data_IF_221047900772
#
_entry.id   IF_221047900772
#
_cell.length_a   1.000
_cell.length_b   1.000
_cell.length_c   1.000
_cell.angle_alpha   90.00
_cell.angle_beta   90.00
_cell.angle_gamma   90.00
#
_symmetry.space_group_name_H-M   'P 1'
#
loop_
_entity.id
_entity.type
_entity.pdbx_description
1 polymer ?
#
# COMPACT_ATOMS: atom_id res chain seq x y z
N UNK A 1 -4.20 -8.01 -13.65
CA UNK A 1 -3.14 -8.96 -12.95
C UNK A 1 -3.61 -9.86 -11.44
N UNK A 2 -2.69 -10.90 -11.06
CA UNK A 2 -2.35 -11.02 -9.60
C UNK A 2 -2.01 -10.01 -8.72
N UNK A 3 -2.29 -10.00 -7.28
CA UNK A 3 -1.60 -9.44 -6.25
C UNK A 3 0.06 -9.99 -6.05
N UNK A 4 0.21 -11.39 -6.68
CA UNK A 4 1.67 -11.09 -6.39
C UNK A 4 2.51 -10.73 -7.47
N UNK A 5 2.09 -10.90 -8.46
CA UNK A 5 2.36 -10.19 -9.59
C UNK A 5 2.92 -8.23 -9.42
N UNK A 6 1.57 -7.83 -9.27
CA UNK A 6 1.44 -6.93 -8.78
C UNK A 6 2.35 -6.51 -7.83
N UNK A 7 2.93 -6.93 -7.01
CA UNK A 7 4.07 -6.89 -5.94
C UNK A 7 5.47 -6.38 -6.39
N UNK A 8 5.59 -7.88 -7.15
CA UNK A 8 6.94 -7.62 -7.60
C UNK A 8 7.16 -6.83 -8.65
N UNK A 9 6.14 -6.34 -9.29
CA UNK A 9 6.06 -5.01 -10.56
C UNK A 9 6.08 -3.78 -9.92
N UNK A 10 5.25 -3.66 -9.07
CA UNK A 10 5.23 -2.14 -7.96
C UNK A 10 7.01 -1.88 -7.19
N UNK A 11 7.54 -3.19 -6.95
CA UNK A 11 8.69 -3.27 -6.01
C UNK A 11 9.61 -2.46 -6.88
N UNK A 12 10.00 -2.75 -8.27
CA UNK A 12 11.17 -2.49 -9.07
C UNK A 12 11.12 -0.77 -9.02
N UNK A 13 9.57 0.14 -8.19
CA UNK A 13 9.77 1.32 -8.12
C UNK A 13 10.14 1.47 -6.19
N UNK A 14 10.65 0.92 -5.94
CA UNK A 14 11.13 0.88 -4.48
C UNK A 14 12.30 1.32 -4.55
N UNK A 15 12.91 2.12 -3.40
CA UNK A 15 13.73 2.59 -3.29
C UNK A 15 14.99 1.45 -2.33
N UNK A 16 15.87 1.03 -2.96
CA UNK A 16 16.62 0.29 -2.59
C UNK A 16 18.09 0.92 -1.43
N UNK A 17 18.08 -0.34 -0.61
CA UNK A 17 18.93 0.09 0.61
C UNK A 17 17.90 0.50 1.99
N UNK A 18 16.82 0.46 2.30
CA UNK A 18 16.12 1.04 2.81
C UNK A 18 16.35 -0.67 3.85
N UNK A 19 16.10 0.33 5.36
CA UNK A 19 16.27 -1.07 6.09
C UNK A 19 14.42 -1.00 6.96
N UNK A 20 14.49 -1.89 7.25
CA UNK A 20 13.15 -2.61 7.21
C UNK A 20 11.97 -1.53 8.11
N UNK A 21 12.67 -0.79 8.96
CA UNK A 21 11.75 0.08 9.97
C UNK A 21 11.76 0.98 8.93
N UNK A 22 12.54 1.46 8.12
CA UNK A 22 11.95 2.83 7.64
C UNK A 22 11.22 2.52 6.31
N UNK A 23 11.12 1.16 5.75
CA UNK A 23 10.06 0.52 4.62
C UNK A 23 8.92 0.46 5.65
N UNK A 24 8.66 -0.08 6.58
CA UNK A 24 7.60 -0.57 7.24
C UNK A 24 7.22 1.22 7.81
N UNK A 25 7.70 2.00 8.41
CA UNK A 25 7.33 3.58 8.68
C UNK A 25 6.47 4.05 7.21
N UNK A 26 7.92 3.84 6.23
CA UNK A 26 7.26 4.58 5.13
C UNK A 26 5.44 4.14 4.48
N UNK A 27 5.75 2.73 4.36
CA UNK A 27 4.48 1.85 4.76
C UNK A 27 3.55 2.41 5.19
N UNK A 28 3.07 2.44 6.24
CA UNK A 28 2.33 3.28 7.59
C UNK A 28 1.63 4.34 7.41
N UNK A 29 2.98 5.17 6.90
CA UNK A 29 2.62 6.91 6.85
C UNK A 29 2.07 7.21 5.05
N UNK A 30 2.82 6.56 4.31
CA UNK A 30 1.80 6.45 2.90
C UNK A 30 0.53 5.72 2.76
N UNK A 31 0.27 4.51 3.26
CA UNK A 31 -1.18 4.22 3.32
C UNK A 31 -2.07 5.26 3.97
N UNK A 32 -1.38 5.40 5.19
CA UNK A 32 -2.46 6.63 6.02
C UNK A 32 -3.00 7.63 5.31
N UNK A 33 -1.95 8.32 4.35
CA UNK A 33 -2.24 9.47 3.53
C UNK A 33 -2.82 9.13 2.42
N UNK A 34 -2.71 8.13 1.65
CA UNK A 34 -3.22 7.86 0.28
C UNK A 34 -4.58 7.56 0.90
N UNK A 35 -4.66 6.73 1.80
CA UNK A 35 -6.39 6.11 1.69
C UNK A 35 -7.43 7.51 2.37
N UNK A 36 -6.50 8.60 2.68
CA UNK A 36 -7.87 9.79 2.70
C UNK A 36 -7.33 10.41 1.93
N UNK A 37 -6.80 10.38 0.93
CA UNK A 37 -6.59 11.09 -0.57
C UNK A 37 -7.67 10.60 -1.22
N UNK A 38 -7.19 9.47 -1.21
CA UNK A 38 -8.59 8.38 -1.75
C UNK A 38 -10.09 8.82 -1.68
N UNK A 39 -10.18 9.10 -0.18
CA UNK A 39 -11.82 8.99 0.48
C UNK A 39 -12.03 10.92 0.74
N UNK A 40 -11.42 11.84 0.27
CA UNK A 40 -11.59 13.00 -0.25
C UNK A 40 -11.50 13.76 -1.83
N UNK A 41 -10.64 12.88 -2.43
CA UNK A 41 -10.93 13.12 -3.83
C UNK A 41 -11.93 13.22 -4.76
N UNK A 42 -12.06 14.39 -5.77
CA UNK A 42 -13.00 13.97 -6.39
C UNK A 42 -12.43 12.58 -7.87
N UNK A 43 -14.05 12.30 -8.34
CA UNK A 43 -14.01 11.42 -8.87
C UNK A 43 -12.68 11.01 -10.27
N UNK A 44 -12.62 11.62 -10.41
CA UNK A 44 -11.05 11.68 -11.70
C UNK A 44 -9.85 11.11 -10.78
N UNK A 45 -10.04 11.79 -9.43
CA UNK A 45 -8.84 11.38 -8.95
C UNK A 45 -8.82 10.19 -8.27
N UNK A 46 -9.72 9.60 -8.07
CA UNK A 46 -9.62 8.36 -7.20
C UNK A 46 -8.76 7.14 -7.27
N UNK A 47 -8.62 6.56 -8.97
CA UNK A 47 -8.20 5.72 -9.24
C UNK A 47 -6.75 5.85 -9.11
N UNK A 48 -5.97 7.07 -9.42
CA UNK A 48 -4.38 7.66 -9.01
C UNK A 48 -4.14 7.08 -7.04
N UNK A 49 -4.97 7.60 -6.59
CA UNK A 49 -4.84 7.88 -4.95
C UNK A 49 -5.50 6.07 -4.88
N UNK A 50 -6.35 5.04 -5.16
CA UNK A 50 -6.79 4.11 -4.96
C UNK A 50 -5.29 3.00 -5.33
N UNK A 51 -4.39 3.78 -6.63
CA UNK A 51 -3.73 2.70 -6.82
C UNK A 51 -2.14 3.09 -5.92
N UNK A 52 -1.93 4.13 -5.58
CA UNK A 52 -0.98 4.73 -4.34
C UNK A 52 -1.29 3.43 -2.98
N UNK A 53 -2.31 3.47 -2.76
CA UNK A 53 -2.40 2.55 -1.40
C UNK A 53 -2.74 1.14 -1.89
N UNK A 54 -2.39 0.44 -3.26
CA UNK A 54 -2.54 -0.47 -3.38
C UNK A 54 -0.55 -0.70 -3.32
N UNK A 55 0.09 0.26 -3.34
CA UNK A 55 1.16 0.20 -3.78
C UNK A 55 2.15 0.27 -2.14
N UNK A 56 1.83 1.18 -1.30
CA UNK A 56 2.06 0.88 -0.03
C UNK A 56 1.87 -0.54 0.46
N UNK A 57 0.50 -1.01 0.09
CA UNK A 57 0.41 -2.13 1.13
C UNK A 57 1.55 -3.65 0.40
N UNK A 58 1.65 -3.07 -1.21
CA UNK A 58 2.69 -3.95 -1.46
C UNK A 58 4.13 -3.93 -0.92
N UNK A 59 4.25 -2.54 -0.28
CA UNK A 59 5.52 -2.39 0.19
C UNK A 59 5.74 -3.18 1.34
N UNK A 60 4.49 -3.28 1.99
CA UNK A 60 4.14 -3.92 3.63
C UNK A 60 4.33 -5.02 2.75
N UNK A 61 3.77 -5.59 2.26
CA UNK A 61 3.66 -7.55 2.08
C UNK A 61 5.44 -7.54 1.80
N UNK A 62 6.12 -6.38 0.81
CA UNK A 62 7.08 -6.99 0.72
C UNK A 62 7.90 -7.10 1.55
N UNK A 63 8.32 -6.11 2.47
CA UNK A 63 9.01 -5.73 3.49
C UNK A 63 9.02 -7.17 4.87
N UNK A 64 7.38 -7.15 5.00
CA UNK A 64 7.35 -8.21 5.76
C UNK A 64 7.93 -9.58 5.62
N UNK A 65 7.66 -9.82 3.70
CA UNK A 65 7.40 -10.93 3.57
C UNK A 65 6.29 -12.32 3.86
N UNK A 66 5.40 -11.50 4.49
CA UNK A 66 4.13 -12.53 5.05
C UNK A 66 3.36 -12.53 3.58
N UNK A 67 3.10 -13.82 3.78
CA UNK A 67 1.85 -13.76 2.44
C UNK A 67 0.61 -13.58 2.52
N UNK A 68 -0.33 -13.34 1.50
CA UNK A 68 -1.87 -12.33 1.72
C UNK A 68 -2.74 -13.57 1.91
N UNK A 69 -3.42 -13.48 3.07
CA UNK A 69 -4.55 -14.25 3.36
C UNK A 69 -5.63 -14.36 2.47
N UNK A 70 -6.10 -15.52 2.24
CA UNK A 70 -7.44 -15.93 1.80
C UNK A 70 -8.75 -15.41 2.43
N UNK A 71 -9.07 -14.39 2.89
CA UNK A 71 -10.10 -14.06 3.44
C UNK A 71 -10.98 -13.61 2.73
N UNK A 72 -12.42 -14.34 3.30
CA UNK A 72 -14.02 -14.23 2.42
C UNK A 72 -14.85 -13.11 3.12
N UNK A 73 -14.14 -12.15 4.16
CA UNK A 73 -14.72 -11.24 4.83
C UNK A 73 -13.81 -10.19 5.83
N UNK A 74 -13.36 -8.93 5.49
CA UNK A 74 -12.77 -8.06 6.44
C UNK A 74 -13.76 -7.89 8.02
N UNK A 75 -12.90 -7.76 8.68
CA UNK A 75 -13.23 -7.85 10.19
C UNK A 75 -13.30 -6.50 10.65
N UNK A 76 -12.44 -5.24 10.36
CA UNK A 76 -12.37 -3.50 10.87
C UNK A 76 -12.75 -3.28 9.19
N UNK A 77 -12.51 -1.68 9.25
CA UNK A 77 -12.90 -0.42 8.21
C UNK A 77 -10.97 -0.65 7.64
N UNK A 78 -11.10 -0.29 6.55
CA UNK A 78 -9.62 0.22 6.36
C UNK A 78 -9.06 0.41 7.21
N UNK A 79 -9.32 1.72 7.54
CA UNK A 79 -8.89 2.85 8.49
C UNK A 79 -8.46 2.19 9.69
N UNK A 80 -9.35 1.14 10.51
CA UNK A 80 -9.27 0.51 11.53
C UNK A 80 -8.16 -0.35 11.80
N UNK A 81 -7.82 -0.71 10.59
CA UNK A 81 -7.14 -2.05 10.15
C UNK A 81 -5.62 -1.39 10.12
N UNK A 82 -5.53 -0.11 9.36
CA UNK A 82 -4.68 0.64 9.12
C UNK A 82 -3.51 1.29 10.80
N UNK A 83 -4.85 1.83 11.56
CA UNK A 83 -4.56 2.50 12.80
C UNK A 83 -4.17 1.28 13.63
N UNK A 84 -4.70 0.33 13.74
CA UNK A 84 -3.92 -1.38 14.37
C UNK A 84 -2.75 -1.46 14.08
N UNK A 85 -2.67 -1.77 13.00
CA UNK A 85 -1.27 -2.20 12.14
C UNK A 85 -0.29 -1.02 12.85
N UNK A 86 -0.11 -0.11 12.47
CA UNK A 86 0.34 0.87 13.00
C UNK A 86 0.84 0.94 14.41
N UNK A 87 -0.12 0.95 14.95
CA UNK A 87 0.05 0.70 16.91
C UNK A 87 0.52 -0.45 16.94
N UNK A 88 0.48 -1.77 16.34
CA UNK A 88 1.49 -2.60 16.58
C UNK A 88 3.12 -2.58 16.10
N UNK A 89 3.09 -1.94 15.15
CA UNK A 89 4.31 -1.27 14.45
C UNK A 89 4.96 -0.42 15.65
N UNK A 90 4.63 0.68 15.99
CA UNK A 90 4.61 1.42 17.35
C UNK A 90 5.61 1.23 18.22
N UNK A 91 4.11 -0.21 18.60
CA UNK A 91 4.74 -1.13 20.03
C UNK A 91 6.02 -1.57 19.50
N UNK A 92 6.17 -2.42 19.04
CA UNK A 92 7.57 -2.54 18.31
C UNK A 92 8.62 -1.72 18.75
N UNK A 93 8.78 -1.30 17.43
CA UNK A 93 9.47 -0.48 17.21
C UNK A 93 10.28 0.66 18.25
N UNK A 94 9.21 1.26 19.14
CA UNK A 94 9.57 2.26 20.02
C UNK A 94 9.14 2.24 21.92
N UNK A 95 9.25 1.08 21.83
CA UNK A 95 8.11 0.33 23.29
C UNK A 95 8.82 -0.69 23.76
N UNK A 96 9.53 -1.78 22.93
CA UNK A 96 10.40 -3.17 23.38
C UNK A 96 9.33 -4.22 23.21
N UNK A 97 8.06 -3.85 22.33
CA UNK A 97 6.74 -5.12 22.36
C UNK A 97 7.65 -5.84 21.71
N UNK A 98 7.23 -7.14 21.51
CA UNK A 98 7.45 -8.27 20.22
C UNK A 98 6.74 -8.02 19.23
N UNK A 99 7.44 -8.36 17.97
CA UNK A 99 6.36 -8.53 16.66
C UNK A 99 5.81 -10.00 16.86
N UNK A 100 4.55 -9.36 16.29
CA UNK A 100 3.15 -10.64 16.26
C UNK A 100 2.92 -10.77 14.95
N UNK A 101 3.78 -11.47 14.11
CA UNK A 101 3.76 -11.58 12.72
C UNK A 101 2.14 -12.30 12.22
N UNK A 102 1.76 -12.66 12.75
CA UNK A 102 0.32 -13.29 12.48
C UNK A 102 -0.73 -12.34 12.29
N UNK A 103 -0.66 -11.20 13.72
CA UNK A 103 -1.64 -10.09 13.62
C UNK A 103 -1.57 -9.42 12.30
N UNK A 104 -0.13 -8.87 12.41
CA UNK A 104 0.22 -8.03 11.03
C UNK A 104 0.00 -8.59 9.57
N UNK A 105 0.11 -9.70 9.82
CA UNK A 105 -0.23 -10.50 8.56
C UNK A 105 -2.38 -10.33 8.24
N UNK A 106 -2.44 -10.64 9.52
CA UNK A 106 -4.22 -10.76 9.34
C UNK A 106 -4.40 -9.11 9.03
N UNK A 107 -4.26 -8.16 9.89
CA UNK A 107 -4.48 -6.88 9.51
C UNK A 107 -4.27 -6.41 7.62
N UNK A 108 -2.94 -6.81 7.53
CA UNK A 108 -2.63 -6.52 5.79
C UNK A 108 -3.45 -7.18 5.44
N UNK A 109 -3.83 -8.16 5.53
CA UNK A 109 -4.66 -9.19 4.61
C UNK A 109 -6.27 -8.55 4.53
N UNK A 110 -6.37 -7.79 5.68
CA UNK A 110 -7.88 -7.13 6.09
C UNK A 110 -7.84 -5.60 5.07
N UNK A 111 -6.61 -5.33 5.11
CA UNK A 111 -6.54 -3.93 4.25
C UNK A 111 -6.21 -4.22 2.99
N UNK A 112 -5.78 -5.22 2.15
CA UNK A 112 -5.85 -5.26 0.99
C UNK A 112 -7.27 -5.72 0.45
N UNK A 113 -7.99 -6.50 1.01
CA UNK A 113 -9.42 -7.04 1.27
C UNK A 113 -10.29 -6.13 1.17
N UNK A 114 -10.00 -5.08 2.10
CA UNK A 114 -10.88 -3.77 1.32
C UNK A 114 -10.61 -2.72 0.85
N UNK A 115 -9.45 -3.03 0.70
CA UNK A 115 -9.05 -2.13 -1.09
C UNK A 115 -10.04 -2.41 -2.27
N UNK A 116 -9.79 -4.25 -2.04
CA UNK A 116 -10.50 -4.37 -3.05
C UNK A 116 -11.90 -4.46 -3.18
N UNK A 117 -12.65 -4.06 -1.93
CA UNK A 117 -13.93 -4.03 -1.93
C UNK A 117 -14.13 -2.28 -2.74
N UNK A 118 -12.80 -1.51 -2.24
CA UNK A 118 -13.15 0.06 -2.91
C UNK A 118 -13.15 0.63 -4.13
N UNK A 119 -12.55 -0.86 -4.92
CA UNK A 119 -12.56 -0.43 -6.67
C UNK A 119 -13.86 -0.49 -7.29
N UNK A 120 -15.05 -1.17 -5.91
CA UNK A 120 -16.54 -1.34 -6.52
C UNK A 120 -17.03 0.52 -6.69
N UNK A 121 -16.60 0.95 -5.73
CA UNK A 121 -16.96 2.46 -5.61
C UNK A 121 -16.79 2.94 -6.65
N UNK A 122 -15.37 3.10 -7.43
CA UNK A 122 -15.11 3.89 -8.40
C UNK A 122 -15.38 3.20 -9.78
N UNK A 123 -16.29 2.00 -10.19
CA UNK A 123 -16.35 1.38 -11.02
C UNK A 123 -15.37 0.61 -12.20
N UNK A 124 -14.57 0.11 -10.63
CA UNK A 124 -13.28 -0.58 -11.42
C UNK A 124 -13.06 -2.32 -10.67
N UNK A 125 -11.95 -2.82 -10.95
CA UNK A 125 -11.44 -3.93 -10.31
C UNK A 125 -10.80 -3.74 -9.82
N UNK A 126 -9.93 -4.91 -8.68
CA UNK A 126 -8.45 -4.65 -8.31
C UNK A 126 -7.16 -4.74 -9.42
N UNK A 127 -7.82 -5.93 -10.41
CA UNK A 127 -6.72 -5.79 -11.49
C UNK A 127 -6.72 -4.40 -12.53
N UNK A 128 -7.30 -4.00 -12.83
CA UNK A 128 -7.38 -2.69 -13.13
C UNK A 128 -6.46 -1.51 -12.60
N UNK A 129 -6.68 -1.34 -11.12
CA UNK A 129 -6.64 -0.66 -10.53
C UNK A 129 -4.88 -0.76 -10.57
N UNK A 130 -4.47 -1.83 -10.33
CA UNK A 130 -3.26 -2.16 -9.87
C UNK A 130 -2.43 -2.12 -11.09
N UNK A 131 -3.00 -2.61 -12.77
CA UNK A 131 -2.51 -1.93 -14.17
C UNK A 131 -2.38 -0.74 -14.24
N UNK A 132 -3.51 0.10 -13.92
CA UNK A 132 -3.25 0.89 -13.67
C UNK A 132 -2.07 2.35 -12.83
N UNK A 133 -1.92 1.45 -12.06
CA UNK A 133 -0.67 2.13 -11.12
C UNK A 133 0.85 1.79 -11.52
N UNK A 134 0.41 0.47 -12.15
CA UNK A 134 1.86 -0.32 -13.26
C UNK A 134 2.24 0.90 -13.93
N UNK A 135 1.05 1.31 -14.83
CA UNK A 135 1.52 1.81 -16.28
C UNK A 135 1.47 3.50 -15.56
N UNK A 136 1.01 4.17 -14.76
CA UNK A 136 1.54 5.22 -13.76
C UNK A 136 3.15 5.24 -13.34
N UNK A 137 3.38 4.40 -12.60
CA UNK A 137 4.74 4.16 -12.25
C UNK A 137 5.78 4.25 -13.46
N UNK A 138 5.92 3.37 -14.16
CA UNK A 138 6.66 3.05 -15.38
C UNK A 138 6.87 4.62 -16.25
N UNK A 139 5.93 5.06 -16.22
CA UNK A 139 6.04 6.24 -17.08
C UNK A 139 6.86 7.21 -16.28
N UNK A 140 6.63 7.00 -14.85
CA UNK A 140 7.34 8.30 -13.53
C UNK A 140 8.71 7.56 -13.64
N UNK A 141 9.01 6.56 -13.61
CA UNK A 141 9.95 5.51 -13.46
C UNK A 141 10.58 4.90 -14.22
N UNK A 142 11.23 5.15 -15.52
CA UNK A 142 11.34 4.21 -16.64
C UNK A 142 12.53 3.14 -15.96
N UNK A 143 13.52 4.16 -15.76
CA UNK A 143 14.75 3.22 -15.10
C UNK A 143 14.72 2.68 -13.66
N UNK A 144 13.48 2.79 -12.84
CA UNK A 144 13.70 2.90 -11.23
C UNK A 144 13.33 3.79 -10.75
N UNK A 145 13.28 4.20 -9.54
CA UNK A 145 12.68 5.25 -8.50
C UNK A 145 14.05 5.92 -8.38
N UNK A 146 13.41 7.42 -8.93
CA UNK A 146 14.47 8.58 -8.67
C UNK A 146 14.36 9.75 -7.92
N UNK A 147 14.84 9.59 -6.42
CA UNK A 147 14.51 11.13 -5.57
C UNK A 147 14.27 12.64 -6.72
N UNK A 148 15.03 12.74 -7.23
CA UNK A 148 14.54 14.58 -8.33
C UNK A 148 13.38 14.27 -9.04
N UNK A 149 12.74 13.14 -9.82
CA UNK A 149 11.91 12.91 -10.48
C UNK A 149 10.63 12.87 -9.28
N UNK A 150 10.78 12.59 -7.79
CA UNK A 150 9.98 12.75 -7.46
C UNK A 150 9.77 13.91 -6.33
N UNK A 151 10.70 14.98 -6.50
CA UNK A 151 10.52 16.38 -6.09
C UNK A 151 9.89 16.89 -7.00
N UNK A 152 10.57 17.08 -8.45
CA UNK A 152 10.29 18.04 -9.47
C UNK A 152 8.90 17.53 -10.04
N UNK A 153 8.15 17.11 -9.53
CA UNK A 153 6.85 16.48 -9.93
C UNK A 153 6.30 18.39 -9.93
N UNK A 154 5.20 18.20 -11.64
CA UNK A 154 4.38 18.72 -11.49
C UNK A 154 2.98 18.33 -11.06
N UNK A 155 3.05 19.49 -9.98
CA UNK A 155 1.52 18.48 -9.39
C UNK A 155 0.47 18.31 -10.30
N UNK A 156 -0.35 17.74 -10.01
CA UNK A 156 -1.93 16.69 -10.53
C UNK A 156 -2.39 18.25 -10.46
#
# INVERSE_FOLDING_TARGET
MDFKEYVKLAMKTNVEDRSFQDNILNGLLGLCGETIEFLTASEDGKLDELGDCYWYTALLFHTTGLELLNITKAKNSLMSSIGLLSDHFKKHFFQGHSLDSNLVQVLLSDIKFRLDVSTTFINSSPEEVMEHNINKLKKRFPEGFEVEKSINRKGN
#
